data_IF_022682984541
#
_entry.id   IF_022682984541
#
_cell.length_a   1.000
_cell.length_b   1.000
_cell.length_c   1.000
_cell.angle_alpha   90.00
_cell.angle_beta   90.00
_cell.angle_gamma   90.00
#
_symmetry.space_group_name_H-M   'P 1'
#
loop_
_entity.id
_entity.type
_entity.pdbx_description
1 polymer ?
#
# COMPACT_ATOMS: atom_id res chain seq x y z
N UNK A 1 -3.65 6.28 -31.12
CA UNK A 1 -3.19 7.28 -30.42
C UNK A 1 -1.56 7.24 -30.59
N UNK A 2 -0.67 8.70 -31.20
CA UNK A 2 1.03 8.79 -31.53
C UNK A 2 1.44 8.17 -30.33
N UNK A 3 2.97 7.84 -30.60
CA UNK A 3 3.71 7.32 -29.27
C UNK A 3 3.85 8.80 -28.90
N UNK A 4 4.06 9.97 -29.47
CA UNK A 4 4.08 11.29 -28.03
C UNK A 4 2.94 11.12 -27.59
N UNK A 5 1.71 11.57 -27.79
CA UNK A 5 0.62 10.94 -27.19
C UNK A 5 0.47 10.10 -25.57
N UNK A 6 0.68 8.83 -25.93
CA UNK A 6 0.92 7.49 -25.31
C UNK A 6 2.20 8.37 -23.94
N UNK A 7 3.17 8.77 -24.52
CA UNK A 7 3.89 8.60 -23.25
C UNK A 7 3.52 10.25 -22.70
N UNK A 8 3.11 11.67 -22.90
CA UNK A 8 2.35 12.39 -22.37
C UNK A 8 1.26 11.62 -21.12
N UNK A 9 0.54 11.22 -21.75
CA UNK A 9 -0.29 9.85 -20.87
C UNK A 9 -0.19 9.27 -19.51
N UNK A 10 0.97 9.06 -20.05
CA UNK A 10 1.71 7.72 -18.93
C UNK A 10 2.53 9.13 -18.17
N UNK A 11 3.24 9.99 -18.62
CA UNK A 11 4.13 10.98 -17.50
C UNK A 11 2.98 11.89 -16.71
N UNK A 12 1.44 12.28 -17.67
CA UNK A 12 1.01 12.78 -16.50
C UNK A 12 0.28 11.41 -15.33
N UNK A 13 0.26 10.37 -15.69
CA UNK A 13 -0.14 9.24 -14.84
C UNK A 13 0.84 9.06 -13.16
N UNK A 14 1.92 9.36 -14.03
CA UNK A 14 2.91 9.16 -13.04
C UNK A 14 3.32 10.24 -12.51
N UNK A 15 2.79 11.45 -13.02
CA UNK A 15 3.10 12.77 -11.96
C UNK A 15 1.77 13.32 -11.63
N UNK A 16 0.64 12.52 -11.25
CA UNK A 16 -0.27 12.44 -10.28
C UNK A 16 -0.33 12.21 -8.97
N UNK A 17 -1.04 12.99 -8.18
CA UNK A 17 -0.53 12.53 -6.73
C UNK A 17 -1.65 11.62 -6.28
N UNK A 18 -2.31 11.11 -6.89
CA UNK A 18 -3.54 10.39 -6.14
C UNK A 18 -3.43 9.19 -7.18
N UNK A 19 -3.81 8.20 -6.78
CA UNK A 19 -3.65 6.83 -7.55
C UNK A 19 -5.19 5.86 -6.93
N UNK A 20 -5.84 5.84 -8.00
CA UNK A 20 -6.75 5.18 -7.60
C UNK A 20 -7.45 3.58 -7.96
N UNK A 21 -7.72 2.91 -7.59
CA UNK A 21 -8.18 1.20 -8.23
C UNK A 21 -9.14 1.29 -8.87
N UNK A 22 -9.14 0.10 -9.90
CA UNK A 22 -10.29 0.20 -10.49
C UNK A 22 -11.26 0.18 -9.61
N UNK A 23 -13.20 0.72 -10.34
CA UNK A 23 -14.18 0.83 -9.24
C UNK A 23 -14.42 -0.90 -9.08
N UNK A 24 -15.42 -1.74 -8.39
CA UNK A 24 -15.94 -3.02 -8.27
C UNK A 24 -17.00 -2.83 -9.21
N UNK A 25 -17.05 -3.98 -10.10
CA UNK A 25 -18.71 -3.95 -10.18
C UNK A 25 -20.01 -4.30 -9.61
N UNK A 26 -20.90 -3.25 -10.15
CA UNK A 26 -21.71 -2.93 -9.68
C UNK A 26 -22.38 -4.39 -8.59
N UNK A 27 -22.87 -4.30 -7.74
CA UNK A 27 -23.55 -5.78 -7.35
C UNK A 27 -24.41 -5.25 -5.72
N UNK A 28 -25.37 -5.74 -5.50
CA UNK A 28 -25.98 -5.89 -3.93
C UNK A 28 -25.63 -7.01 -2.97
N UNK A 29 -24.40 -7.54 -3.71
CA UNK A 29 -23.79 -8.63 -2.59
C UNK A 29 -23.27 -7.79 -0.88
N UNK A 30 -23.93 -7.83 0.07
CA UNK A 30 -23.12 -8.07 1.10
C UNK A 30 -21.53 -8.19 1.33
N UNK A 31 -20.64 -7.02 1.27
CA UNK A 31 -19.63 -7.12 1.35
C UNK A 31 -19.01 -8.18 2.45
N UNK A 32 -18.01 -9.29 1.94
CA UNK A 32 -17.54 -10.16 3.66
C UNK A 32 -16.30 -9.69 3.34
N UNK A 33 -15.16 -9.53 4.66
CA UNK A 33 -13.69 -9.11 4.57
C UNK A 33 -12.97 -9.74 3.61
N UNK A 34 -13.37 -11.00 3.21
CA UNK A 34 -12.33 -12.28 2.11
C UNK A 34 -12.57 -11.55 0.58
N UNK A 35 -13.56 -10.35 0.75
CA UNK A 35 -14.02 -10.39 -0.75
C UNK A 35 -12.97 -9.11 -1.33
N UNK A 36 -12.29 -8.68 0.51
CA UNK A 36 -11.43 -8.17 -0.18
C UNK A 36 -9.81 -8.03 -0.51
N UNK A 37 -9.55 -9.04 -0.02
CA UNK A 37 -8.03 -9.66 -0.29
C UNK A 37 -8.42 -10.29 -1.83
N UNK A 38 -7.52 -9.57 -2.30
CA UNK A 38 -7.22 -9.83 -4.01
C UNK A 38 -6.14 -11.24 -3.65
N UNK A 39 -6.60 -12.15 -5.19
CA UNK A 39 -5.70 -13.19 -5.29
C UNK A 39 -4.15 -12.55 -5.01
N UNK A 40 -3.96 -11.17 -6.02
CA UNK A 40 -2.27 -11.12 -6.16
C UNK A 40 -1.78 -10.55 -4.60
N UNK A 41 -2.89 -9.50 -3.56
CA UNK A 41 -2.24 -9.52 -2.33
C UNK A 41 -2.07 -10.51 -1.55
N UNK A 42 -2.82 -11.78 -1.71
CA UNK A 42 -2.65 -13.19 -1.48
C UNK A 42 -1.79 -13.93 -1.46
N UNK A 43 -0.86 -13.72 -2.99
CA UNK A 43 0.04 -14.17 -3.36
C UNK A 43 1.34 -13.50 -2.63
N UNK A 44 1.43 -11.70 -2.68
CA UNK A 44 2.32 -11.21 -1.87
C UNK A 44 2.50 -11.57 -0.16
N UNK A 45 1.71 -11.64 0.46
CA UNK A 45 1.33 -12.47 1.78
C UNK A 45 1.72 -13.61 1.46
N UNK A 46 1.97 -14.44 0.98
CA UNK A 46 2.30 -16.21 0.81
C UNK A 46 4.10 -15.74 0.02
N UNK A 47 4.04 -15.03 -0.61
CA UNK A 47 5.63 -15.02 -1.01
C UNK A 47 6.78 -14.39 -0.37
N UNK A 48 6.36 -13.39 0.25
CA UNK A 48 6.85 -12.76 1.51
C UNK A 48 7.17 -13.55 2.94
N UNK A 49 6.20 -14.27 3.33
CA UNK A 49 5.93 -14.85 4.08
C UNK A 49 5.53 -13.71 5.33
N UNK A 50 4.70 -12.70 4.55
CA UNK A 50 4.51 -11.37 5.39
C UNK A 50 4.19 -11.47 7.25
N UNK A 51 3.35 -12.83 7.66
CA UNK A 51 3.61 -13.16 8.96
C UNK A 51 4.21 -13.62 10.07
N UNK A 52 5.11 -14.00 9.09
CA UNK A 52 6.67 -14.73 9.75
C UNK A 52 7.63 -13.40 9.84
N UNK A 53 7.68 -13.17 8.54
CA UNK A 53 9.01 -11.53 9.00
C UNK A 53 8.65 -10.75 9.61
N UNK A 54 7.14 -10.29 9.39
CA UNK A 54 6.99 -9.07 10.06
C UNK A 54 6.12 -8.93 11.18
N UNK A 55 6.45 -8.41 12.24
CA UNK A 55 5.70 -8.09 13.93
C UNK A 55 4.46 -6.69 13.72
N UNK A 56 3.34 -7.20 13.53
CA UNK A 56 2.49 -5.93 13.51
C UNK A 56 1.99 -5.89 14.75
N UNK A 57 2.34 -4.62 15.48
CA UNK A 57 1.66 -4.51 16.91
C UNK A 57 0.80 -3.36 16.74
N UNK A 58 -0.31 -3.71 17.46
CA UNK A 58 -1.52 -2.94 17.30
C UNK A 58 -1.76 -2.48 18.47
N UNK A 59 -2.44 -1.16 18.79
CA UNK A 59 -2.69 -0.58 20.02
C UNK A 59 -4.19 -0.92 20.75
N UNK A 60 -4.93 -1.65 18.97
CA UNK A 60 -6.41 -2.18 19.30
C UNK A 60 -6.50 -3.23 18.83
N UNK A 61 -7.50 -3.54 18.77
CA UNK A 61 -8.23 -4.75 17.79
C UNK A 61 -7.97 -4.06 16.36
N UNK A 62 -8.10 -4.64 14.87
CA UNK A 62 -8.21 -3.54 14.21
C UNK A 62 -9.58 -4.41 13.17
N UNK A 63 -10.68 -3.65 13.26
CA UNK A 63 -11.95 -4.42 12.45
C UNK A 63 -11.92 -4.49 11.40
N UNK A 64 -11.79 -6.01 10.73
CA UNK A 64 -11.77 -5.84 9.31
C UNK A 64 -12.36 -4.87 8.13
N UNK A 65 -13.51 -4.61 8.38
CA UNK A 65 -13.73 -3.63 7.33
C UNK A 65 -13.98 -1.99 8.12
N UNK A 66 -12.98 -1.87 8.48
CA UNK A 66 -12.63 -0.51 9.21
C UNK A 66 -11.64 0.24 8.13
N UNK A 67 -11.50 1.55 8.47
CA UNK A 67 -10.70 2.04 6.70
C UNK A 67 -9.77 2.79 7.72
N UNK A 68 -8.72 2.74 7.21
CA UNK A 68 -7.40 3.69 7.29
C UNK A 68 -6.30 3.92 6.00
N UNK A 69 -5.21 3.98 6.22
CA UNK A 69 -4.22 4.41 5.70
C UNK A 69 -2.54 3.67 5.91
N UNK A 70 -1.32 3.48 5.35
CA UNK A 70 -0.59 3.46 5.45
C UNK A 70 -0.13 4.43 5.67
N UNK A 71 0.69 5.72 6.29
CA UNK A 71 1.53 6.51 6.20
C UNK A 71 2.99 5.91 6.22
N UNK A 72 3.49 6.14 5.07
CA UNK A 72 5.11 6.16 4.49
C UNK A 72 5.78 7.70 4.89
N UNK A 73 6.75 7.46 5.68
CA UNK A 73 8.12 8.40 5.27
C UNK A 73 8.99 8.10 4.68
N UNK A 74 8.80 8.38 3.33
CA UNK A 74 9.54 8.73 2.14
C UNK A 74 10.97 9.60 1.99
N UNK A 75 11.40 10.85 3.30
CA UNK A 75 11.99 11.69 3.25
C UNK A 75 13.64 11.34 3.12
N UNK A 76 13.68 10.16 3.74
CA UNK A 76 15.22 9.30 3.59
C UNK A 76 15.57 8.53 2.16
N UNK A 77 14.29 8.64 1.60
CA UNK A 77 14.97 7.88 0.20
C UNK A 77 15.43 9.02 -1.15
N UNK A 78 16.26 8.55 -1.58
CA UNK A 78 16.72 8.98 -2.92
C UNK A 78 15.66 9.49 -3.81
N UNK A 79 15.59 10.46 -4.60
CA UNK A 79 14.65 10.63 -5.31
C UNK A 79 14.47 9.83 -6.70
N UNK A 80 15.54 8.72 -7.07
CA UNK A 80 15.33 7.56 -8.23
C UNK A 80 14.11 6.68 -7.52
N UNK A 81 14.42 6.04 -6.17
CA UNK A 81 13.77 4.81 -4.96
C UNK A 81 12.14 5.63 -4.86
N UNK A 82 12.14 6.76 -4.84
CA UNK A 82 10.79 7.50 -4.58
C UNK A 82 9.66 7.31 -5.66
N UNK A 83 10.35 7.86 -7.13
CA UNK A 83 9.61 7.15 -8.17
C UNK A 83 9.25 6.23 -8.54
N UNK A 84 10.64 5.09 -8.54
CA UNK A 84 10.21 4.08 -8.81
C UNK A 84 9.28 3.35 -7.49
N UNK A 85 9.27 3.21 -6.68
CA UNK A 85 8.27 3.17 -5.50
C UNK A 85 6.46 3.83 -6.24
N UNK A 86 6.66 4.67 -6.29
CA UNK A 86 5.05 5.37 -6.85
C UNK A 86 4.65 5.18 -8.43
N UNK A 87 6.04 4.33 -9.45
CA UNK A 87 5.20 4.00 -10.61
C UNK A 87 5.04 2.13 -10.26
N UNK A 88 5.35 1.85 -9.25
CA UNK A 88 5.41 0.49 -8.70
C UNK A 88 3.74 0.45 -8.18
N UNK A 89 3.48 1.16 -7.51
CA UNK A 89 1.85 1.60 -6.93
C UNK A 89 0.71 2.01 -7.86
N UNK A 90 1.63 3.01 -8.74
CA UNK A 90 0.58 3.19 -9.96
C UNK A 90 -0.02 2.31 -10.54
N UNK A 91 1.01 1.32 -11.14
CA UNK A 91 0.78 0.32 -11.85
C UNK A 91 0.01 -0.74 -11.22
N UNK A 92 0.48 -0.98 -9.79
CA UNK A 92 -0.11 -2.07 -9.13
C UNK A 92 -1.55 -1.68 -8.87
N UNK A 93 -1.79 -0.69 -8.16
CA UNK A 93 -3.50 -0.24 -7.60
C UNK A 93 -3.94 0.47 -9.30
N UNK A 94 -3.57 0.86 -9.69
CA UNK A 94 -4.63 1.16 -11.01
C UNK A 94 -5.05 -0.03 -12.29
N UNK A 95 -3.90 -1.18 -12.00
CA UNK A 95 -4.26 -2.17 -12.30
C UNK A 95 -5.77 -3.01 -11.46
N UNK A 96 -5.77 -2.77 -10.40
CA UNK A 96 -7.00 -3.11 -9.75
C UNK A 96 -6.31 -4.40 -8.81
N UNK A 97 -5.01 -4.82 -8.41
CA UNK A 97 -4.35 -5.89 -8.05
C UNK A 97 -4.42 -5.36 -6.34
N UNK A 98 -4.47 -3.93 -5.58
CA UNK A 98 -4.67 -3.95 -4.43
C UNK A 98 -6.21 -4.17 -4.16
N UNK A 99 -7.24 -4.27 -4.88
CA UNK A 99 -8.50 -4.35 -4.64
C UNK A 99 -9.12 -2.83 -4.67
N UNK A 100 -10.14 -2.55 -5.06
CA UNK A 100 -10.95 -1.26 -5.01
C UNK A 100 -10.78 -0.37 -3.72
N UNK A 101 -10.95 -0.92 -3.17
CA UNK A 101 -10.68 -0.43 -1.70
C UNK A 101 -9.15 0.47 -1.47
N UNK A 102 -8.67 0.52 -2.58
CA UNK A 102 -6.91 0.85 -2.51
C UNK A 102 -7.18 2.02 -2.67
N UNK A 103 -6.80 3.40 -2.50
CA UNK A 103 -6.44 4.47 -2.82
C UNK A 103 -4.74 5.38 -2.60
N UNK A 104 -4.04 5.69 -3.40
CA UNK A 104 -2.41 5.78 -2.91
C UNK A 104 -2.87 7.60 -3.07
N UNK A 105 -1.85 8.16 -2.32
CA UNK A 105 -1.77 9.68 -1.85
C UNK A 105 -0.31 9.70 -1.82
N UNK A 106 0.07 11.04 -2.27
CA UNK A 106 1.35 11.83 -2.29
C UNK A 106 1.49 13.22 -1.76
N UNK A 107 2.46 13.77 -0.89
CA UNK A 107 2.95 15.27 -1.28
C UNK A 107 3.22 15.21 -2.40
N UNK A 108 3.26 16.69 -2.51
CA UNK A 108 4.05 17.17 -4.18
C UNK A 108 5.84 17.18 -4.04
N UNK A 109 6.23 17.26 -2.75
CA UNK A 109 7.74 17.03 -2.54
C UNK A 109 8.20 15.41 -2.55
N UNK A 110 6.91 14.66 -2.42
CA UNK A 110 7.27 12.75 -2.76
C UNK A 110 8.03 12.39 -1.05
N UNK A 111 7.62 13.14 0.01
CA UNK A 111 8.51 13.10 1.51
C UNK A 111 7.60 12.27 1.97
N UNK A 112 6.54 12.27 1.52
CA UNK A 112 5.24 10.58 1.91
C UNK A 112 4.61 10.30 1.03
N UNK A 113 4.18 9.03 1.46
CA UNK A 113 3.01 8.32 0.65
C UNK A 113 2.05 7.92 1.35
N UNK A 114 1.04 7.93 1.40
CA UNK A 114 -0.26 7.77 2.09
C UNK A 114 -0.65 6.28 1.13
N UNK A 115 -1.16 5.10 2.08
CA UNK A 115 -1.86 3.82 1.22
C UNK A 115 -2.94 3.72 2.05
N UNK A 116 -4.36 3.94 1.39
CA UNK A 116 -5.72 3.83 2.04
C UNK A 116 -6.04 2.02 1.49
N UNK A 117 -6.51 1.85 2.99
CA UNK A 117 -6.74 0.27 2.58
C UNK A 117 -7.78 -0.34 3.81
N UNK A 118 -7.91 -1.50 3.75
CA UNK A 118 -8.78 -1.93 4.78
C UNK A 118 -8.51 -2.82 6.00
N UNK A 119 -9.17 -2.67 7.23
CA UNK A 119 -8.78 -3.36 8.06
C UNK A 119 -7.64 -4.60 7.71
N UNK A 120 -8.63 -5.50 7.52
CA UNK A 120 -8.09 -7.05 6.55
C UNK A 120 -7.46 -7.29 5.49
N UNK A 121 -6.87 -5.88 4.99
CA UNK A 121 -6.06 -5.98 4.02
C UNK A 121 -4.81 -5.39 4.72
N UNK A 122 -4.58 -4.77 6.26
CA UNK A 122 -3.42 -3.67 6.21
C UNK A 122 -2.21 -4.42 6.28
N UNK A 123 -1.84 -6.02 6.57
CA UNK A 123 -1.03 -6.73 6.37
C UNK A 123 -0.17 -7.00 4.75
N UNK A 124 -1.47 -7.75 4.21
CA UNK A 124 -1.38 -7.96 2.87
C UNK A 124 -0.11 -6.14 2.02
N UNK A 125 -0.78 -5.30 2.38
CA UNK A 125 -1.29 -4.01 1.94
C UNK A 125 0.67 -3.75 2.51
N UNK A 126 0.60 -3.64 3.48
CA UNK A 126 2.32 -3.43 3.57
C UNK A 126 3.28 -4.33 3.17
N UNK A 127 2.96 -5.38 2.72
CA UNK A 127 4.01 -6.60 1.92
C UNK A 127 4.13 -5.78 0.12
N UNK A 128 3.00 -5.37 -0.36
CA UNK A 128 2.90 -4.31 -1.26
C UNK A 128 4.05 -3.55 -1.21
N UNK A 129 3.54 -2.02 -0.33
CA UNK A 129 4.64 -0.86 0.46
C UNK A 129 6.18 -1.49 -0.19
N UNK A 130 6.42 -3.01 1.10
CA UNK A 130 7.42 -3.00 1.15
C UNK A 130 8.41 -3.43 -0.60
N UNK A 131 7.58 -4.32 -1.19
CA UNK A 131 7.66 -4.72 -2.77
C UNK A 131 7.70 -3.47 -3.46
N UNK A 132 7.66 -2.55 -3.58
CA UNK A 132 7.19 -1.25 -3.97
C UNK A 132 8.34 -0.12 -3.30
N UNK A 133 8.90 -0.76 -2.66
CA UNK A 133 10.45 0.07 -1.89
C UNK A 133 11.84 -0.61 -2.33
N UNK A 134 11.49 -1.06 -2.95
CA UNK A 134 12.52 -2.07 -3.39
C UNK A 134 13.32 -3.14 -2.24
N UNK A 135 12.08 -3.28 -1.75
CA UNK A 135 12.95 -4.17 0.18
C UNK A 135 13.58 -3.25 0.82
N UNK A 136 13.30 -1.78 0.76
CA UNK A 136 14.12 -1.26 1.78
C UNK A 136 13.50 -0.16 2.51
N UNK A 137 12.33 -0.63 2.80
CA UNK A 137 11.15 -0.10 3.39
C UNK A 137 11.54 -0.34 4.85
N UNK A 138 11.73 0.95 5.98
CA UNK A 138 12.28 0.58 7.51
C UNK A 138 10.91 0.74 8.16
N UNK A 139 11.02 -0.34 9.35
CA UNK A 139 9.50 -0.70 9.75
C UNK A 139 9.09 1.07 10.58
N UNK A 140 9.84 1.44 11.47
CA UNK A 140 10.07 2.35 11.82
C UNK A 140 9.27 4.27 11.28
N UNK A 141 9.79 3.93 9.91
CA UNK A 141 8.99 5.32 8.97
C UNK A 141 7.52 4.79 8.53
N UNK A 142 6.93 3.96 9.21
CA UNK A 142 5.45 3.48 8.63
C UNK A 142 4.73 2.80 9.68
N UNK A 143 3.26 3.42 9.52
CA UNK A 143 2.23 3.16 10.67
C UNK A 143 1.33 3.21 10.04
N UNK A 144 0.19 2.45 9.89
CA UNK A 144 -0.98 2.58 10.17
C UNK A 144 -2.12 3.24 10.91
N UNK A 145 -2.67 4.47 9.88
CA UNK A 145 -3.76 5.48 10.93
C UNK A 145 -4.98 4.74 10.81
N UNK A 146 -5.93 4.80 11.38
CA UNK A 146 -7.53 4.72 11.41
C UNK A 146 -8.46 5.88 10.97
N UNK A 147 -9.12 5.90 10.90
CA UNK A 147 -10.31 6.58 10.27
C UNK A 147 -10.25 7.95 11.14
N UNK A 148 -9.99 7.74 12.20
CA UNK A 148 -10.06 8.98 13.49
C UNK A 148 -8.76 9.61 13.36
N UNK A 149 -7.61 9.25 12.66
CA UNK A 149 -6.44 9.53 12.79
C UNK A 149 -5.24 8.99 14.25
N UNK A 150 -5.88 7.91 14.32
CA UNK A 150 -5.14 7.49 15.58
C UNK A 150 -3.92 6.58 14.94
N UNK A 151 -2.78 6.46 15.28
CA UNK A 151 -1.92 5.23 14.95
C UNK A 151 -2.21 4.31 15.71
N UNK A 152 -2.65 3.21 14.40
CA UNK A 152 -3.42 1.84 15.78
C UNK A 152 -1.95 0.50 14.89
N UNK A 153 -1.33 0.73 13.55
CA UNK A 153 -0.69 -0.97 13.88
C UNK A 153 0.43 -0.05 13.58
N UNK A 154 1.37 -0.29 13.84
CA UNK A 154 3.23 -0.29 14.17
C UNK A 154 3.75 -1.40 13.57
N UNK A 155 4.70 -1.37 12.79
CA UNK A 155 5.56 -2.47 12.07
C UNK A 155 7.04 -2.66 12.85
N UNK A 156 7.59 -3.60 13.69
CA UNK A 156 8.39 -3.62 13.76
C UNK A 156 9.29 -4.93 13.28
N UNK A 157 10.62 -5.38 13.13
CA UNK A 157 11.28 -6.14 12.63
C UNK A 157 11.46 -7.46 13.36
N UNK A 158 11.53 -8.43 13.05
CA UNK A 158 11.53 -9.53 13.78
C UNK A 158 12.81 -9.79 14.11
N UNK A 159 13.54 -9.53 15.35
CA UNK A 159 14.67 -9.83 15.46
C UNK A 159 15.42 -11.11 14.83
N UNK A 160 16.32 -10.82 13.90
CA UNK A 160 17.26 -12.34 13.65
C UNK A 160 17.19 -13.20 14.98
N UNK A 161 17.02 -14.05 15.43
CA UNK A 161 17.41 -15.19 16.24
C UNK A 161 19.00 -15.79 15.56
N UNK A 162 20.00 -15.21 16.28
CA UNK A 162 21.03 -15.38 16.13
C UNK A 162 21.47 -16.85 16.48
N UNK A 163 21.18 -18.17 15.69
CA UNK A 163 21.70 -18.93 15.89
C UNK A 163 22.98 -18.49 15.39
#
# INVERSE_FOLDING_TARGET
MSTSQQREFQEQFYDALEIYSPEPEVCDKEIQPKDLITAKLHQVSADLNIIDRFKFKTSRKVESLERGFWLIDTSEWQMPLREAAWKFLANWVGAGFAGWGTRCYRNEDRSWIRVYCWGVVVGPIYGMIYLASERRLKTERSEWIDGDGEAVVVVAARDSVTS
#
